data_IF_583152636867
#
_entry.id   IF_583152636867
#
_cell.length_a   1.000
_cell.length_b   1.000
_cell.length_c   1.000
_cell.angle_alpha   90.00
_cell.angle_beta   90.00
_cell.angle_gamma   90.00
#
_symmetry.space_group_name_H-M   'P 1'
#
loop_
_entity.id
_entity.type
_entity.pdbx_description
1 polymer ?
#
# COMPACT_ATOMS: atom_id res chain seq x y z
N UNK A 1 42.17 5.50 20.52
CA UNK A 1 40.67 6.34 20.91
C UNK A 1 40.34 7.40 20.03
N UNK A 2 40.98 8.41 19.93
CA UNK A 2 40.72 9.37 19.38
C UNK A 2 40.03 8.95 17.47
N UNK A 3 40.90 8.45 17.12
CA UNK A 3 41.09 7.50 15.69
C UNK A 3 39.43 6.89 15.40
N UNK A 4 39.44 6.16 16.43
CA UNK A 4 37.68 5.40 16.77
C UNK A 4 36.26 6.32 16.92
N UNK A 5 36.97 7.63 17.72
CA UNK A 5 35.47 8.78 17.78
C UNK A 5 35.55 9.52 16.45
N UNK A 6 37.00 9.58 16.23
CA UNK A 6 36.21 10.72 14.75
C UNK A 6 35.63 9.42 13.65
N UNK A 7 36.36 8.27 13.26
CA UNK A 7 35.73 7.40 12.33
C UNK A 7 34.48 6.83 12.38
N UNK A 8 34.01 7.09 13.76
CA UNK A 8 32.54 6.68 14.40
C UNK A 8 31.52 8.30 13.77
N UNK A 9 32.31 9.12 14.54
CA UNK A 9 31.51 10.56 14.16
C UNK A 9 31.65 10.95 12.31
N UNK A 10 32.60 10.43 11.89
CA UNK A 10 32.29 10.80 10.24
C UNK A 10 31.51 9.88 9.85
N UNK A 11 31.20 8.37 10.01
CA UNK A 11 30.38 7.42 9.89
C UNK A 11 28.91 7.97 10.35
N UNK A 12 28.70 8.10 11.42
CA UNK A 12 27.29 8.66 11.56
C UNK A 12 26.98 10.42 10.54
N UNK A 13 27.83 11.22 10.34
CA UNK A 13 27.59 12.42 9.82
C UNK A 13 27.33 11.79 8.32
N UNK A 14 28.42 10.93 7.53
CA UNK A 14 27.69 10.13 6.33
C UNK A 14 26.48 9.68 6.75
N UNK A 15 26.03 8.56 7.16
CA UNK A 15 24.67 8.47 7.64
C UNK A 15 23.78 9.92 7.61
N UNK A 16 24.03 10.41 8.46
CA UNK A 16 22.79 11.76 8.58
C UNK A 16 23.15 12.31 6.88
N UNK A 17 23.47 12.71 6.54
CA UNK A 17 23.83 13.58 4.78
C UNK A 17 23.59 12.07 4.14
N UNK A 18 23.71 10.96 3.76
CA UNK A 18 22.63 10.33 3.02
C UNK A 18 20.98 10.07 3.20
N UNK A 19 20.88 10.15 4.19
CA UNK A 19 19.05 10.29 4.72
C UNK A 19 19.08 11.58 4.55
N UNK A 20 19.55 12.57 4.46
CA UNK A 20 19.16 14.01 4.00
C UNK A 20 18.86 14.43 2.59
N UNK A 21 20.52 13.74 2.05
CA UNK A 21 20.50 14.43 0.60
C UNK A 21 19.69 12.93 -0.31
N UNK A 22 19.12 11.76 -0.24
CA UNK A 22 19.21 10.93 -1.28
C UNK A 22 17.63 10.81 -1.01
N UNK A 23 17.63 11.07 -2.45
CA UNK A 23 15.97 11.07 -2.76
C UNK A 23 15.08 10.10 -2.56
N UNK A 24 15.31 8.65 -2.25
CA UNK A 24 13.94 8.17 -1.88
C UNK A 24 13.20 8.21 -0.26
N UNK A 25 14.31 8.91 0.48
CA UNK A 25 13.63 9.27 1.57
C UNK A 25 12.25 10.43 1.15
N UNK A 26 12.22 10.98 0.28
CA UNK A 26 11.45 12.01 -0.27
C UNK A 26 11.53 13.44 0.46
N UNK A 27 10.59 14.24 0.56
CA UNK A 27 10.28 15.33 1.42
C UNK A 27 9.63 15.31 3.16
N UNK A 28 9.94 16.68 3.80
CA UNK A 28 9.13 16.89 5.33
C UNK A 28 7.81 17.92 4.42
N UNK A 29 6.95 17.63 5.64
CA UNK A 29 5.76 18.60 5.33
C UNK A 29 6.87 20.14 5.85
N UNK A 30 5.85 21.08 4.79
CA UNK A 30 6.65 22.50 5.31
C UNK A 30 5.82 23.23 6.80
N UNK A 31 6.07 24.07 7.06
CA UNK A 31 6.00 24.60 8.57
C UNK A 31 4.36 25.11 8.59
N UNK A 32 3.94 25.37 7.06
CA UNK A 32 2.23 26.05 6.96
C UNK A 32 1.58 24.91 6.88
N UNK A 33 2.04 23.46 5.88
CA UNK A 33 1.24 22.49 6.21
C UNK A 33 1.11 21.92 7.92
N UNK A 34 1.98 21.73 8.51
CA UNK A 34 1.86 21.96 9.81
C UNK A 34 1.19 22.51 10.74
N UNK A 35 1.11 23.61 10.40
CA UNK A 35 -0.28 24.95 10.90
C UNK A 35 -1.34 24.66 10.57
N UNK A 36 -1.33 24.01 9.45
CA UNK A 36 -2.74 23.57 9.58
C UNK A 36 -2.96 22.47 10.18
N UNK A 37 -2.12 21.24 10.45
CA UNK A 37 -2.34 19.75 10.88
C UNK A 37 -2.41 20.34 11.76
N UNK A 38 -2.14 21.06 12.75
CA UNK A 38 -2.26 21.31 14.45
C UNK A 38 -3.64 21.85 14.98
N UNK A 39 -4.99 22.08 13.94
CA UNK A 39 -5.71 22.28 13.73
C UNK A 39 -6.77 20.54 13.94
N UNK A 40 -6.37 20.04 13.09
CA UNK A 40 -6.98 18.41 13.44
C UNK A 40 -6.54 17.73 14.41
N UNK A 41 -7.71 17.01 14.98
CA UNK A 41 -7.93 15.69 16.39
C UNK A 41 -7.15 15.16 15.92
N UNK A 42 -6.68 14.28 15.43
CA UNK A 42 -5.79 13.02 14.59
C UNK A 42 -4.01 13.52 14.33
N UNK A 43 -3.71 15.32 14.69
CA UNK A 43 -2.42 15.61 15.23
C UNK A 43 -2.32 16.13 16.28
N UNK A 44 -1.25 15.83 17.01
CA UNK A 44 -0.64 15.86 18.68
C UNK A 44 1.00 15.89 18.43
N UNK A 45 1.60 16.64 19.03
CA UNK A 45 3.10 16.65 19.24
C UNK A 45 3.89 16.50 17.87
N UNK A 46 3.15 17.30 16.74
CA UNK A 46 4.13 17.21 15.27
C UNK A 46 3.89 16.37 14.78
N UNK A 47 2.73 14.99 15.35
CA UNK A 47 2.72 13.33 14.26
C UNK A 47 1.23 13.62 13.81
N UNK A 48 0.84 12.52 13.25
CA UNK A 48 -0.83 11.80 13.13
C UNK A 48 -0.49 11.00 14.31
N UNK A 49 -1.85 11.07 15.09
CA UNK A 49 -2.56 9.86 15.43
C UNK A 49 -3.23 8.42 15.53
N UNK A 50 -3.29 7.48 15.91
CA UNK A 50 -4.82 6.67 15.82
C UNK A 50 -5.32 6.86 16.55
N UNK A 51 -6.94 7.02 15.87
CA UNK A 51 -7.90 7.02 16.78
C UNK A 51 -8.24 5.98 17.96
N UNK A 52 -7.59 4.84 18.27
CA UNK A 52 -7.31 4.20 18.93
C UNK A 52 -6.08 4.16 19.18
N UNK A 53 -5.84 4.18 21.13
CA UNK A 53 -4.27 4.37 20.90
C UNK A 53 -3.61 2.62 21.06
N UNK A 54 -2.44 2.48 20.00
CA UNK A 54 -1.85 1.75 19.06
C UNK A 54 -0.54 1.74 20.00
N UNK A 55 -0.32 0.33 20.09
CA UNK A 55 0.84 0.05 20.87
C UNK A 55 2.20 -0.49 20.07
N UNK A 56 3.17 0.14 19.87
CA UNK A 56 4.37 -0.21 18.61
C UNK A 56 5.51 -0.62 20.17
N UNK A 57 5.09 -1.57 20.95
CA UNK A 57 6.61 -2.08 21.79
C UNK A 57 7.38 -2.80 21.44
N UNK A 58 8.43 -2.61 20.41
CA UNK A 58 9.34 -3.52 19.98
C UNK A 58 10.38 -3.52 21.64
N UNK A 59 10.44 -4.50 21.69
CA UNK A 59 11.61 -4.68 23.21
C UNK A 59 13.14 -5.01 22.36
N UNK A 60 14.14 -4.59 23.33
CA UNK A 60 15.43 -4.66 22.46
C UNK A 60 15.44 -5.83 23.01
N UNK A 61 15.01 -7.02 23.22
CA UNK A 61 15.29 -8.87 23.42
C UNK A 61 14.14 -9.04 21.73
N UNK A 62 13.15 -8.50 21.31
CA UNK A 62 12.04 -8.98 19.99
C UNK A 62 13.36 -8.35 18.99
N UNK A 63 14.08 -7.07 18.87
CA UNK A 63 14.93 -6.54 18.04
C UNK A 63 15.73 -7.53 17.63
N UNK A 64 16.64 -8.01 18.75
CA UNK A 64 17.53 -8.91 18.62
C UNK A 64 17.29 -9.78 18.31
N UNK A 65 15.51 -10.95 18.56
CA UNK A 65 15.16 -12.15 17.92
C UNK A 65 14.89 -11.83 16.53
N UNK A 66 14.44 -10.77 15.89
CA UNK A 66 14.05 -10.39 14.77
C UNK A 66 15.86 -10.49 13.82
N UNK A 67 16.42 -9.97 14.23
CA UNK A 67 18.10 -9.92 13.56
C UNK A 67 18.38 -11.14 13.60
N UNK A 68 18.39 -12.71 14.59
CA UNK A 68 18.51 -13.83 14.16
C UNK A 68 17.78 -14.54 13.22
N UNK A 69 16.55 -14.28 13.45
CA UNK A 69 15.14 -14.47 12.51
C UNK A 69 15.81 -14.49 10.99
N UNK A 70 15.86 -13.24 10.78
CA UNK A 70 16.12 -12.50 9.63
C UNK A 70 17.74 -13.34 8.85
N UNK A 71 18.99 -13.04 9.75
CA UNK A 71 19.99 -14.51 9.63
C UNK A 71 19.61 -16.06 9.41
N UNK A 72 18.84 -16.62 9.79
CA UNK A 72 18.42 -18.11 10.16
C UNK A 72 17.51 -18.69 9.15
N UNK A 73 17.07 -17.79 8.42
CA UNK A 73 16.23 -17.95 6.74
C UNK A 73 14.74 -19.05 7.83
N UNK A 74 13.89 -18.82 7.83
CA UNK A 74 12.91 -19.10 8.14
C UNK A 74 12.56 -20.05 7.02
N UNK A 75 11.99 -21.31 6.92
CA UNK A 75 11.42 -22.38 6.09
C UNK A 75 10.24 -21.33 5.16
N UNK A 76 10.67 -21.81 3.70
CA UNK A 76 9.43 -21.14 2.91
C UNK A 76 9.29 -19.53 2.93
N UNK A 77 9.63 -18.72 3.31
CA UNK A 77 9.82 -17.15 3.31
C UNK A 77 9.36 -16.85 2.45
N UNK A 78 10.30 -17.11 1.09
CA UNK A 78 9.86 -16.89 -0.37
C UNK A 78 9.96 -18.05 -1.11
N UNK A 79 9.25 -17.67 -2.42
CA UNK A 79 9.05 -18.72 -3.26
C UNK A 79 10.53 -19.69 -4.05
N UNK A 80 10.51 -20.41 -4.38
CA UNK A 80 11.75 -21.40 -4.77
C UNK A 80 12.13 -20.81 -5.87
N UNK A 81 11.32 -19.98 -6.73
CA UNK A 81 11.98 -19.47 -8.20
C UNK A 81 11.19 -18.17 -8.24
N UNK A 82 11.61 -17.05 -9.00
CA UNK A 82 11.27 -16.51 -9.51
C UNK A 82 9.61 -16.14 -10.51
N UNK A 83 8.48 -15.80 -9.49
CA UNK A 83 7.45 -15.73 -9.86
C UNK A 83 6.95 -14.72 -11.12
N UNK A 84 6.81 -15.57 -12.53
CA UNK A 84 6.52 -15.11 -13.73
C UNK A 84 5.48 -14.43 -13.28
N UNK A 85 5.43 -13.12 -14.38
CA UNK A 85 3.60 -12.36 -14.10
C UNK A 85 3.93 -12.19 -15.95
N UNK A 86 3.01 -12.58 -16.21
CA UNK A 86 2.54 -12.83 -18.06
C UNK A 86 2.63 -11.21 -17.95
N UNK A 87 2.79 -10.73 -19.19
CA UNK A 87 2.67 -9.46 -20.04
C UNK A 87 0.94 -9.24 -20.03
N UNK A 88 0.68 -7.79 -19.28
CA UNK A 88 -0.36 -6.81 -19.50
C UNK A 88 -1.45 -7.06 -20.50
N UNK A 89 -2.68 -7.23 -20.19
CA UNK A 89 -3.51 -7.69 -21.41
C UNK A 89 -3.99 -6.19 -21.04
N UNK A 90 -3.70 -5.40 -21.85
CA UNK A 90 -4.03 -3.74 -21.96
C UNK A 90 -4.99 -3.85 -22.58
N UNK A 91 -5.90 -4.62 -23.95
CA UNK A 91 -7.45 -4.89 -24.34
C UNK A 91 -8.30 -4.97 -23.18
N UNK A 92 -8.27 -5.91 -22.52
CA UNK A 92 -9.11 -5.92 -20.89
C UNK A 92 -9.08 -4.52 -20.17
N UNK A 93 -7.94 -4.45 -19.59
CA UNK A 93 -7.86 -2.84 -19.24
C UNK A 93 -8.32 -2.12 -19.70
N UNK A 94 -8.42 -1.77 -21.07
CA UNK A 94 -8.92 -0.54 -22.13
C UNK A 94 -10.29 -1.12 -22.31
N UNK A 95 -11.00 -2.06 -21.77
CA UNK A 95 -12.40 -1.97 -21.74
C UNK A 95 -13.06 -0.91 -21.08
N UNK A 96 -14.65 -1.22 -21.22
CA UNK A 96 -15.43 -0.42 -21.00
C UNK A 96 -16.01 -0.77 -19.29
N UNK A 97 -15.44 -2.14 -19.53
CA UNK A 97 -15.82 -2.85 -18.21
C UNK A 97 -15.36 -2.63 -16.97
N UNK A 98 -15.77 -2.39 -15.77
CA UNK A 98 -14.35 -2.04 -14.83
C UNK A 98 -14.09 -2.98 -14.62
N UNK A 99 -12.59 -3.25 -14.18
CA UNK A 99 -11.56 -4.07 -13.90
C UNK A 99 -10.50 -4.03 -12.79
N UNK A 100 -9.89 -4.85 -12.08
CA UNK A 100 -8.58 -4.87 -11.42
C UNK A 100 -7.80 -5.81 -11.77
N UNK A 101 -6.39 -5.07 -12.28
CA UNK A 101 -5.16 -5.62 -12.44
C UNK A 101 -4.34 -5.44 -11.21
N UNK A 102 -3.79 -6.92 -10.65
CA UNK A 102 -3.44 -6.85 -9.55
C UNK A 102 -1.34 -6.77 -10.01
N UNK A 103 -0.49 -6.43 -9.09
CA UNK A 103 1.17 -5.99 -9.58
C UNK A 103 1.60 -6.93 -8.15
N UNK A 104 0.84 -7.73 -7.50
CA UNK A 104 1.27 -8.27 -6.06
C UNK A 104 1.58 -7.33 -4.87
N UNK A 105 1.69 -7.55 -3.78
CA UNK A 105 1.69 -6.78 -2.91
C UNK A 105 0.13 -5.94 -2.61
N UNK A 106 0.52 -4.66 -2.21
CA UNK A 106 -0.71 -3.51 -2.35
C UNK A 106 -0.75 -2.82 -3.75
N UNK A 107 -0.52 -3.13 -4.69
CA UNK A 107 -0.04 -2.53 -5.89
C UNK A 107 -1.39 -2.99 -7.17
N UNK A 108 -1.98 -1.97 -7.45
CA UNK A 108 -3.30 -2.66 -8.48
C UNK A 108 -3.64 -1.44 -9.04
N UNK A 109 -3.72 -1.37 -10.01
CA UNK A 109 -4.58 -0.90 -10.98
C UNK A 109 -6.27 -1.02 -11.34
N UNK A 110 -7.14 0.07 -11.08
CA UNK A 110 -8.82 -0.06 -10.98
C UNK A 110 -8.93 0.44 -12.43
N UNK A 111 -10.15 -0.12 -13.39
CA UNK A 111 -10.76 0.36 -14.35
C UNK A 111 -12.23 0.65 -13.49
N UNK A 112 -12.54 2.07 -13.30
CA UNK A 112 -13.78 1.99 -12.73
C UNK A 112 -14.84 3.26 -13.50
N UNK A 113 -15.99 3.30 -14.04
CA UNK A 113 -16.31 4.22 -15.06
C UNK A 113 -15.71 4.84 -15.76
N UNK A 114 -14.86 3.85 -17.14
CA UNK A 114 -13.48 4.21 -17.60
C UNK A 114 -12.96 4.94 -17.03
N UNK A 115 -12.27 5.17 -15.88
CA UNK A 115 -11.29 5.81 -14.92
C UNK A 115 -10.14 4.72 -14.41
N UNK A 116 -8.88 5.11 -14.91
CA UNK A 116 -7.65 4.76 -14.47
C UNK A 116 -7.06 4.82 -13.11
N UNK A 117 -7.13 4.28 -12.22
CA UNK A 117 -6.61 4.41 -10.39
C UNK A 117 -5.36 3.37 -10.41
N UNK A 118 -4.61 4.15 -10.06
CA UNK A 118 -3.30 3.48 -9.44
C UNK A 118 -3.18 3.34 -8.23
N UNK A 119 -3.13 2.31 -7.27
CA UNK A 119 -3.46 2.59 -5.97
C UNK A 119 -1.78 2.07 -5.74
N UNK A 120 -1.32 2.77 -4.57
CA UNK A 120 0.23 1.94 -3.91
C UNK A 120 0.71 1.57 -5.32
N UNK A 121 1.28 2.17 -6.49
CA UNK A 121 1.92 1.43 -7.37
C UNK A 121 3.57 1.07 -6.96
N UNK A 122 3.75 0.32 -5.93
CA UNK A 122 5.14 -0.39 -5.89
C UNK A 122 5.27 -1.18 -6.53
N UNK A 123 6.39 -1.07 -7.66
CA UNK A 123 6.75 -1.83 -8.70
C UNK A 123 8.07 -2.19 -8.94
N UNK A 124 8.66 -1.43 -7.90
CA UNK A 124 10.51 -1.75 -7.83
C UNK A 124 10.64 -3.05 -7.29
N UNK A 125 12.11 -3.12 -7.52
CA UNK A 125 12.59 -4.47 -7.35
C UNK A 125 12.78 -4.64 -5.60
N UNK A 126 13.04 -3.43 -4.81
CA UNK A 126 12.94 -3.87 -3.55
C UNK A 126 12.45 -2.65 -2.95
N UNK A 127 11.45 -3.49 -1.52
CA UNK A 127 10.63 -2.16 -0.62
C UNK A 127 11.78 -1.61 0.13
N UNK A 128 12.59 -0.95 0.03
CA UNK A 128 13.74 -0.21 0.94
C UNK A 128 14.23 1.02 0.09
N UNK A 129 14.82 1.86 1.08
CA UNK A 129 15.66 3.39 0.85
C UNK A 129 16.74 2.99 -0.27
N UNK A 130 17.33 1.45 -0.30
CA UNK A 130 18.56 1.38 -0.71
C UNK A 130 18.30 -0.04 -1.46
N UNK A 131 19.03 -0.61 -2.74
CA UNK A 131 18.77 -1.89 -3.31
C UNK A 131 19.58 -3.01 -2.63
N UNK A 132 20.92 -2.59 -1.43
CA UNK A 132 20.85 -3.61 -0.99
C UNK A 132 20.88 -3.84 0.32
N UNK A 133 19.61 -3.70 0.69
CA UNK A 133 19.29 -3.54 1.97
C UNK A 133 17.60 -3.77 1.56
N UNK A 134 16.61 -4.87 2.37
CA UNK A 134 15.24 -4.71 2.29
C UNK A 134 14.85 -6.14 1.66
N UNK A 135 13.90 -6.68 1.54
CA UNK A 135 13.28 -7.56 1.12
C UNK A 135 13.21 -7.24 -0.88
N UNK A 136 14.04 -8.68 -1.50
CA UNK A 136 13.66 -8.41 -3.12
C UNK A 136 12.48 -9.31 -3.43
N UNK A 137 11.81 -8.15 -4.69
CA UNK A 137 10.88 -8.57 -4.88
C UNK A 137 10.57 -10.30 -5.77
N UNK A 138 9.77 -10.91 -5.40
CA UNK A 138 9.57 -12.54 -6.19
C UNK A 138 9.62 -12.20 -7.34
N UNK A 139 9.12 -11.85 -7.91
CA UNK A 139 9.43 -11.50 -9.29
C UNK A 139 10.31 -10.51 -9.48
N UNK A 140 10.49 -10.37 -10.90
CA UNK A 140 10.98 -9.32 -11.35
C UNK A 140 10.45 -7.90 -11.37
N UNK A 141 11.23 -6.90 -11.58
CA UNK A 141 10.82 -5.54 -11.44
C UNK A 141 9.82 -5.08 -12.39
N UNK A 142 8.91 -4.57 -11.62
CA UNK A 142 7.43 -4.43 -12.59
C UNK A 142 7.42 -3.04 -13.53
N UNK A 143 8.80 -2.21 -12.83
CA UNK A 143 8.69 -0.89 -13.60
C UNK A 143 8.29 -0.46 -14.81
N UNK A 144 8.72 -1.48 -15.72
CA UNK A 144 8.71 -1.60 -17.26
C UNK A 144 7.04 -1.42 -17.75
N UNK A 145 6.01 -2.22 -16.93
CA UNK A 145 4.34 -1.76 -17.47
C UNK A 145 4.21 -0.36 -16.97
N UNK A 146 5.09 0.51 -16.12
CA UNK A 146 4.92 1.88 -16.30
C UNK A 146 5.48 2.45 -17.22
N UNK A 147 6.43 1.85 -18.01
CA UNK A 147 7.20 2.52 -19.69
C UNK A 147 6.36 2.12 -21.10
N UNK A 148 5.77 0.95 -20.39
CA UNK A 148 4.52 0.35 -21.45
C UNK A 148 3.13 1.34 -21.39
N UNK A 149 2.82 1.86 -20.45
CA UNK A 149 1.25 2.56 -20.81
C UNK A 149 1.62 3.54 -21.69
N UNK A 150 0.21 3.03 -22.61
CA UNK A 150 0.27 3.74 -23.85
C UNK A 150 -0.10 6.08 -23.36
N UNK A 151 -0.05 6.49 -24.27
CA UNK A 151 -0.70 7.92 -24.27
C UNK A 151 -1.95 7.46 -25.38
N UNK A 152 -3.32 7.89 -24.65
CA UNK A 152 -3.85 8.46 -25.91
C UNK A 152 -4.30 9.75 -26.10
N UNK A 153 -4.31 10.15 -27.43
CA UNK A 153 -4.24 11.36 -27.45
C UNK A 153 -3.65 12.57 -26.77
N UNK A 154 -2.56 12.56 -26.65
CA UNK A 154 -1.52 13.20 -25.74
C UNK A 154 -1.97 13.11 -23.99
N UNK A 155 -3.23 12.53 -23.65
CA UNK A 155 -3.96 12.23 -22.31
C UNK A 155 -3.01 11.24 -21.31
N UNK A 156 -2.66 11.57 -20.53
CA UNK A 156 -2.70 10.51 -19.30
C UNK A 156 -2.99 9.32 -19.21
N UNK A 157 -2.67 8.37 -19.65
CA UNK A 157 -3.77 6.72 -19.36
C UNK A 157 -4.20 6.54 -17.82
N UNK A 158 -3.33 7.13 -17.04
CA UNK A 158 -3.39 6.69 -15.64
C UNK A 158 -4.41 8.21 -15.15
N UNK A 159 -5.81 8.45 -14.91
CA UNK A 159 -6.14 9.48 -14.38
C UNK A 159 -5.80 9.91 -12.87
N UNK A 160 -5.21 8.73 -12.14
CA UNK A 160 -4.97 8.87 -10.79
C UNK A 160 -4.28 8.01 -10.01
N UNK A 161 -3.27 8.39 -9.18
CA UNK A 161 -2.56 7.86 -8.57
C UNK A 161 -3.08 7.90 -6.93
N UNK A 162 -3.36 7.18 -5.92
CA UNK A 162 -4.27 6.87 -4.82
C UNK A 162 -2.62 5.91 -4.02
N UNK A 163 -2.45 7.22 -3.37
CA UNK A 163 -1.49 6.77 -2.19
C UNK A 163 -2.14 6.21 -0.88
N UNK A 164 -1.93 5.16 -0.08
CA UNK A 164 -2.49 4.72 1.55
C UNK A 164 -1.29 5.41 2.38
N UNK A 165 -0.35 5.45 2.37
CA UNK A 165 0.87 5.56 3.16
C UNK A 165 1.63 6.04 3.05
N UNK A 166 2.87 6.76 3.77
CA UNK A 166 4.56 6.42 2.92
C UNK A 166 5.45 5.89 3.02
N UNK A 167 5.32 4.39 3.77
CA UNK A 167 5.95 3.35 3.76
C UNK A 167 6.82 2.93 2.67
N UNK A 168 8.08 2.19 2.37
CA UNK A 168 8.70 1.87 0.95
C UNK A 168 7.97 0.96 0.06
N UNK A 169 7.25 0.20 0.79
CA UNK A 169 6.31 -0.89 0.10
C UNK A 169 5.17 -0.98 -0.55
N UNK A 170 4.59 0.79 -0.47
CA UNK A 170 3.26 1.18 -0.98
C UNK A 170 3.75 2.61 -1.94
N UNK A 171 4.62 3.80 -1.39
CA UNK A 171 4.98 4.54 -2.05
C UNK A 171 6.43 4.53 -2.37
N UNK A 172 6.56 3.94 -3.70
CA UNK A 172 7.65 3.40 -4.70
C UNK A 172 8.29 4.93 -5.42
N UNK A 173 9.72 5.33 -5.29
CA UNK A 173 10.40 6.35 -5.72
C UNK A 173 10.56 6.32 -6.84
N UNK A 174 10.94 5.22 -7.41
CA UNK A 174 11.37 4.90 -9.28
C UNK A 174 9.57 4.39 -9.81
N UNK A 175 8.82 4.16 -9.35
CA UNK A 175 7.88 4.29 -9.69
C UNK A 175 6.79 5.86 -9.91
N UNK A 176 7.26 6.49 -8.70
CA UNK A 176 6.77 7.90 -8.88
C UNK A 176 7.50 8.92 -10.18
N UNK A 177 8.67 8.20 -9.90
CA UNK A 177 9.46 9.24 -11.02
C UNK A 177 9.23 9.04 -12.25
N UNK A 178 8.32 7.76 -12.85
CA UNK A 178 7.91 7.13 -14.18
C UNK A 178 6.69 7.61 -14.63
N UNK A 179 6.16 7.45 -13.35
CA UNK A 179 4.64 8.14 -13.58
C UNK A 179 3.84 9.76 -13.31
N UNK A 180 4.62 10.36 -12.66
CA UNK A 180 4.88 11.60 -12.70
C UNK A 180 4.26 12.67 -14.02
N UNK A 181 4.37 12.42 -15.26
CA UNK A 181 4.26 12.79 -16.40
C UNK A 181 2.85 12.13 -17.07
N UNK A 182 2.93 10.88 -16.78
CA UNK A 182 1.79 9.63 -16.91
C UNK A 182 0.58 9.69 -16.68
N UNK A 183 0.35 10.99 -15.28
CA UNK A 183 -0.69 10.72 -14.21
C UNK A 183 -1.31 12.06 -13.86
N UNK A 184 -2.48 11.90 -14.47
CA UNK A 184 -3.69 13.31 -14.25
C UNK A 184 -3.41 13.60 -13.07
N UNK A 185 -3.86 13.26 -12.37
CA UNK A 185 -3.68 13.59 -10.65
C UNK A 185 -3.23 12.97 -9.71
N UNK A 186 -2.70 12.99 -7.98
CA UNK A 186 -2.38 12.52 -7.15
C UNK A 186 -3.15 12.60 -5.81
N UNK A 187 -3.83 12.06 -5.65
CA UNK A 187 -4.85 11.92 -3.99
C UNK A 187 -4.20 10.72 -2.35
N UNK A 188 -3.70 11.66 -1.92
CA UNK A 188 -2.76 10.92 -1.16
C UNK A 188 -3.74 11.77 0.47
N UNK A 189 -2.78 10.94 1.60
CA UNK A 189 -3.39 11.47 3.11
C UNK A 189 -2.19 12.90 2.95
N UNK A 190 -2.62 13.47 4.41
CA UNK A 190 -1.62 14.67 4.65
C UNK A 190 -0.26 14.69 4.82
N UNK A 191 0.76 15.15 4.46
CA UNK A 191 1.94 15.35 4.09
C UNK A 191 2.23 14.19 3.31
N UNK A 192 2.12 13.41 2.71
CA UNK A 192 2.76 12.26 1.76
C UNK A 192 2.93 13.16 0.32
N UNK A 193 2.31 14.28 0.36
CA UNK A 193 2.32 15.34 -0.80
C UNK A 193 4.04 16.15 -0.84
N UNK A 194 4.52 16.09 0.90
CA UNK A 194 5.77 16.70 0.56
C UNK A 194 7.24 16.11 -0.51
N UNK A 195 6.96 14.59 -0.25
CA UNK A 195 7.34 13.52 -0.93
C UNK A 195 7.41 13.49 -2.44
N UNK A 196 6.17 13.48 -2.99
CA UNK A 196 5.86 13.67 -4.48
C UNK A 196 6.23 14.91 -4.91
N UNK A 197 6.28 16.17 -4.26
CA UNK A 197 6.84 17.70 -4.42
C UNK A 197 8.18 17.55 -4.55
N UNK A 198 8.95 16.75 -3.77
CA UNK A 198 10.52 16.78 -3.76
C UNK A 198 10.64 15.72 -4.66
N UNK A 199 10.02 14.71 -5.37
CA UNK A 199 10.48 14.14 -6.57
C UNK A 199 10.39 14.52 -7.70
N UNK A 200 9.52 15.82 -7.88
CA UNK A 200 9.20 16.45 -8.89
C UNK A 200 8.04 16.54 -9.63
N UNK A 201 6.76 15.98 -8.64
CA UNK A 201 5.11 15.91 -9.21
C UNK A 201 4.96 17.52 -8.91
N UNK A 202 4.22 18.46 -9.97
CA UNK A 202 3.52 19.56 -9.55
C UNK A 202 2.44 19.57 -8.19
N UNK A 203 2.29 20.80 -7.61
CA UNK A 203 1.53 20.59 -6.06
C UNK A 203 0.21 20.81 -6.52
N UNK A 204 -0.26 21.74 -8.20
CA UNK A 204 -1.57 21.48 -8.38
C UNK A 204 -2.08 20.07 -8.72
N UNK A 205 -1.22 18.70 -8.92
CA UNK A 205 -1.54 17.95 -9.49
C UNK A 205 -2.12 16.88 -8.23
N UNK A 206 -1.66 17.70 -6.52
CA UNK A 206 -1.64 16.63 -5.17
C UNK A 206 -2.62 17.30 -4.99
N UNK A 207 -3.72 16.34 -4.36
CA UNK A 207 -4.70 16.64 -3.67
C UNK A 207 -4.47 15.69 -2.23
N UNK A 208 -3.96 16.44 -1.15
CA UNK A 208 -3.83 15.80 0.14
C UNK A 208 -5.51 15.71 1.51
N UNK A 209 -5.76 14.82 1.69
CA UNK A 209 -6.68 14.64 2.14
C UNK A 209 -6.32 13.75 3.74
N UNK A 210 -7.45 14.22 4.84
CA UNK A 210 -7.68 14.19 6.03
C UNK A 210 -8.67 12.82 6.05
N UNK A 211 -8.44 11.95 7.15
CA UNK A 211 -9.56 11.15 6.97
C UNK A 211 -10.69 11.68 7.13
N UNK A 212 -12.01 10.69 6.50
CA UNK A 212 -12.94 10.62 6.39
C UNK A 212 -13.44 12.22 5.03
N UNK A 213 -12.32 12.79 5.02
CA UNK A 213 -12.24 13.63 3.48
C UNK A 213 -12.62 12.97 2.42
N UNK A 214 -14.16 13.58 1.45
CA UNK A 214 -14.30 13.17 0.09
C UNK A 214 -13.76 14.00 -1.05
N UNK A 215 -13.15 13.63 -2.14
CA UNK A 215 -13.16 14.53 -2.87
C UNK A 215 -14.17 13.25 -4.36
N UNK A 216 -14.67 14.67 -5.57
CA UNK A 216 -15.06 14.23 -6.42
C UNK A 216 -14.31 14.55 -7.58
N UNK A 217 -14.04 13.48 -8.60
CA UNK A 217 -12.87 13.17 -9.55
C UNK A 217 -13.66 12.44 -10.58
N UNK A 218 -13.56 13.63 -11.70
CA UNK A 218 -14.00 12.69 -13.06
C UNK A 218 -15.83 11.58 -13.19
N UNK A 219 -16.28 12.30 -12.21
CA UNK A 219 -17.77 11.45 -11.74
C UNK A 219 -17.47 10.52 -10.63
N UNK A 220 -16.30 9.98 -9.85
CA UNK A 220 -16.16 9.03 -8.84
C UNK A 220 -15.78 9.76 -7.56
N UNK A 221 -16.51 9.60 -6.56
CA UNK A 221 -16.64 9.77 -5.01
C UNK A 221 -15.34 8.65 -4.60
N UNK A 222 -14.45 9.93 -4.19
CA UNK A 222 -13.18 9.38 -3.03
C UNK A 222 -13.61 9.72 -1.93
N UNK A 223 -12.58 8.72 -0.75
CA UNK A 223 -12.75 9.43 0.42
C UNK A 223 -11.30 8.58 0.87
N UNK A 224 -10.74 9.06 1.93
CA UNK A 224 -9.90 8.60 2.33
C UNK A 224 -10.64 7.82 3.91
N UNK A 225 -9.89 6.52 4.19
CA UNK A 225 -10.83 6.36 5.06
C UNK A 225 -9.89 5.79 6.26
N UNK A 226 -9.84 5.91 8.03
CA UNK A 226 -8.80 5.49 8.74
C UNK A 226 -8.80 4.17 8.34
N UNK A 227 -7.85 4.43 9.88
CA UNK A 227 -6.43 3.07 9.55
C UNK A 227 -6.07 2.87 10.97
N UNK A 228 -5.68 2.15 11.65
CA UNK A 228 -4.99 1.47 13.05
C UNK A 228 -3.24 1.17 12.23
N UNK A 229 -2.46 2.21 11.99
CA UNK A 229 -0.66 1.97 10.93
C UNK A 229 -0.15 3.34 11.74
N UNK A 230 0.94 3.44 11.05
CA UNK A 230 1.79 4.33 11.47
C UNK A 230 2.49 4.35 10.10
N UNK A 231 3.73 5.71 10.03
CA UNK A 231 4.51 6.66 8.77
C UNK A 231 5.60 6.63 9.51
N UNK A 232 6.61 6.77 8.13
CA UNK A 232 7.66 7.27 8.41
C UNK A 232 8.60 6.48 7.12
N UNK A 233 9.78 7.39 6.86
CA UNK A 233 10.69 6.50 5.56
C UNK A 233 12.24 7.15 6.07
N UNK A 234 12.23 7.98 7.53
CA UNK A 234 13.52 7.75 8.05
C UNK A 234 13.78 8.45 9.19
N UNK A 235 14.84 8.35 10.06
CA UNK A 235 14.64 8.58 11.21
C UNK A 235 13.94 9.19 12.30
N UNK A 236 14.01 10.66 11.74
CA UNK A 236 13.28 11.99 12.22
C UNK A 236 11.59 12.28 12.19
N UNK A 237 11.38 11.51 10.85
CA UNK A 237 9.82 11.45 10.30
C UNK A 237 9.28 10.63 10.49
N UNK A 238 8.77 10.07 12.12
CA UNK A 238 7.81 8.77 12.18
C UNK A 238 6.39 9.48 12.18
N UNK A 239 5.38 9.66 11.84
CA UNK A 239 4.20 9.44 12.19
C UNK A 239 4.03 11.15 11.48
N UNK A 240 4.88 11.59 10.64
CA UNK A 240 4.52 12.97 10.17
C UNK A 240 4.13 13.47 8.77
N UNK A 241 3.62 12.01 8.65
CA UNK A 241 2.53 12.11 7.39
C UNK A 241 1.45 11.04 7.77
N UNK A 242 0.03 11.52 6.89
CA UNK A 242 -1.01 10.63 7.85
C UNK A 242 -1.01 9.35 6.88
N UNK A 243 -2.09 8.44 7.36
CA UNK A 243 -2.03 6.72 6.56
C UNK A 243 -3.73 6.53 6.55
N UNK A 244 -4.09 6.23 5.47
CA UNK A 244 -5.34 5.51 5.35
C UNK A 244 -5.93 4.40 4.08
N UNK A 245 -6.93 4.19 4.08
CA UNK A 245 -7.95 3.21 2.97
C UNK A 245 -8.47 4.06 2.35
N UNK A 246 -8.59 3.51 0.92
CA UNK A 246 -9.59 4.34 0.04
C UNK A 246 -10.65 4.16 -0.12
N UNK A 247 -11.64 4.52 0.31
CA UNK A 247 -13.17 4.36 -0.95
C UNK A 247 -13.25 4.56 -1.97
N UNK A 248 -13.90 4.60 -2.95
CA UNK A 248 -13.89 4.70 -4.28
C UNK A 248 -15.74 4.21 -4.85
N UNK A 249 -16.02 5.50 -5.25
CA UNK A 249 -17.62 4.75 -5.61
C UNK A 249 -17.71 5.36 -7.03
N UNK A 250 -17.90 4.61 -7.95
CA UNK A 250 -18.53 4.88 -9.43
C UNK A 250 -20.26 5.10 -9.40
N UNK A 251 -20.62 5.05 -10.50
CA UNK A 251 -21.97 4.83 -10.89
C UNK A 251 -23.01 3.18 -10.88
N UNK A 252 -22.06 2.46 -10.54
CA UNK A 252 -22.18 0.82 -10.54
C UNK A 252 -21.30 0.39 -9.20
N UNK A 253 -19.51 0.44 -9.76
CA UNK A 253 -18.66 -0.14 -9.01
C UNK A 253 -18.62 0.67 -7.64
N UNK A 254 -18.54 0.02 -6.16
CA UNK A 254 -18.03 0.47 -4.83
C UNK A 254 -16.90 -0.30 -4.32
N UNK A 255 -15.85 -0.31 -4.19
CA UNK A 255 -14.76 -0.47 -4.05
C UNK A 255 -13.85 -0.24 -2.80
N UNK A 256 -13.37 -1.00 -2.04
CA UNK A 256 -12.86 -0.38 -0.68
C UNK A 256 -11.12 -1.03 -0.44
N UNK A 257 -10.36 -0.27 -0.32
CA UNK A 257 -8.99 -0.90 -0.04
C UNK A 257 -8.34 -0.11 1.31
N UNK A 258 -8.06 -1.52 2.22
CA UNK A 258 -7.67 -1.03 3.58
C UNK A 258 -6.66 -0.13 3.67
N UNK A 259 -5.89 -0.24 2.72
CA UNK A 259 -4.01 0.21 3.21
C UNK A 259 -4.11 -0.91 4.11
N UNK A 260 -2.63 -0.88 4.80
CA UNK A 260 -1.98 -1.15 5.73
C UNK A 260 -3.01 -0.99 7.09
N UNK A 261 -2.91 -1.83 8.06
CA UNK A 261 -3.71 -1.26 9.31
C UNK A 261 -3.99 -2.44 10.56
N UNK A 262 -3.95 -2.67 11.36
CA UNK A 262 -4.46 -3.30 12.53
C UNK A 262 -6.17 -3.27 12.59
N UNK A 263 -6.74 -4.32 13.03
CA UNK A 263 -7.80 -4.71 13.13
C UNK A 263 -8.57 -3.88 14.15
N UNK A 264 -9.91 -3.28 14.13
CA UNK A 264 -10.21 -1.88 14.89
C UNK A 264 -12.02 -1.18 14.60
N UNK A 265 -12.46 -0.46 15.24
CA UNK A 265 -14.21 -0.52 15.33
C UNK A 265 -14.10 0.62 13.65
N UNK A 266 -13.30 1.07 13.22
CA UNK A 266 -13.57 1.51 11.97
C UNK A 266 -14.20 0.83 10.56
N UNK A 267 -14.03 -0.05 10.97
CA UNK A 267 -13.92 -0.86 9.14
C UNK A 267 -15.59 -1.27 9.16
N UNK A 268 -16.41 -1.20 10.90
CA UNK A 268 -17.41 -1.07 10.93
C UNK A 268 -18.08 0.14 10.44
N UNK A 269 -17.37 1.22 10.79
CA UNK A 269 -17.75 2.82 10.38
C UNK A 269 -17.47 2.95 9.22
N UNK A 270 -16.46 2.64 8.45
CA UNK A 270 -16.28 2.46 7.01
C UNK A 270 -17.58 1.89 6.66
N UNK A 271 -18.12 0.23 6.80
CA UNK A 271 -19.39 -0.08 6.36
C UNK A 271 -20.45 0.43 6.77
N UNK A 272 -20.77 1.12 7.57
CA UNK A 272 -22.32 1.89 7.57
C UNK A 272 -21.96 2.98 6.89
N UNK A 273 -21.06 3.69 7.41
CA UNK A 273 -20.84 5.37 5.88
C UNK A 273 -21.29 5.03 4.30
N UNK A 274 -20.46 4.13 4.00
CA UNK A 274 -19.64 3.76 2.32
C UNK A 274 -20.31 2.34 2.29
N UNK A 275 -20.70 1.01 2.93
CA UNK A 275 -21.05 -0.18 2.24
C UNK A 275 -22.33 -0.29 2.08
N UNK A 276 -23.24 -1.42 1.40
CA UNK A 276 -22.03 -2.46 1.16
C UNK A 276 -20.97 -1.81 -0.38
N UNK A 277 -19.78 -2.83 -0.19
CA UNK A 277 -18.78 -2.58 -1.66
C UNK A 277 -19.02 -3.94 -2.46
N UNK A 278 -18.80 -3.59 -3.65
CA UNK A 278 -18.94 -4.95 -4.73
C UNK A 278 -17.33 -5.76 -4.53
N UNK A 279 -15.91 -4.95 -4.09
CA UNK A 279 -14.88 -5.49 -4.16
C UNK A 279 -14.38 -5.02 -2.70
N UNK A 280 -13.76 -5.26 -1.99
CA UNK A 280 -12.82 -5.04 -1.23
C UNK A 280 -11.30 -5.63 -1.16
N UNK A 281 -10.63 -4.64 -0.82
CA UNK A 281 -8.82 -5.24 -0.59
C UNK A 281 -8.64 -5.61 0.48
N UNK A 282 -8.60 -6.33 1.46
CA UNK A 282 -7.83 -5.67 2.86
C UNK A 282 -6.35 -6.88 2.98
N UNK A 283 -5.94 -5.60 3.82
CA UNK A 283 -3.98 -6.50 4.40
C UNK A 283 -4.65 -7.44 5.12
N UNK A 284 -3.51 -8.12 5.44
CA UNK A 284 -3.46 -9.73 5.69
C UNK A 284 -2.23 -10.29 5.89
N UNK A 285 -1.20 -9.57 5.24
CA UNK A 285 -0.13 -10.44 4.20
C UNK A 285 1.42 -10.32 5.13
N UNK A 286 1.36 -9.50 6.09
CA UNK A 286 2.89 -9.17 6.80
C UNK A 286 2.70 -8.77 8.34
N UNK A 287 1.84 -10.07 8.76
CA UNK A 287 1.37 -9.85 10.04
C UNK A 287 2.79 -10.37 11.17
N UNK A 288 2.49 -10.05 12.36
CA UNK A 288 3.31 -10.64 13.35
C UNK A 288 2.77 -10.49 14.53
N UNK A 289 3.18 -10.78 15.93
CA UNK A 289 2.62 -11.11 17.20
C UNK A 289 3.65 -9.76 17.57
N UNK A 290 4.47 -8.96 17.13
CA UNK A 290 4.88 -7.78 17.66
C UNK A 290 4.79 -7.18 17.31
N UNK A 291 3.93 -6.70 16.07
CA UNK A 291 3.23 -5.52 15.62
C UNK A 291 1.83 -5.74 15.31
N UNK A 292 1.23 -6.70 15.83
CA UNK A 292 -0.36 -7.32 15.79
C UNK A 292 -1.04 -5.99 16.03
N UNK A 293 -0.69 -4.69 16.28
CA UNK A 293 -1.20 -3.61 16.59
C UNK A 293 -1.92 -3.11 15.40
N UNK A 294 -0.91 -3.13 13.82
CA UNK A 294 -0.94 -2.39 13.30
C UNK A 294 -0.53 -3.17 11.99
N UNK A 295 -0.91 -4.35 11.83
CA UNK A 295 -0.91 -5.42 10.93
C UNK A 295 -2.27 -6.77 11.25
N UNK A 296 -3.51 -6.96 10.10
CA UNK A 296 -4.08 -7.68 10.85
C UNK A 296 -3.60 -9.41 10.70
N UNK A 297 -4.20 -10.22 10.87
CA UNK A 297 -4.26 -11.04 10.53
C UNK A 297 -4.83 -11.94 9.73
N UNK A 298 -4.37 -13.07 8.78
CA UNK A 298 -5.90 -13.14 7.69
C UNK A 298 -7.09 -13.37 8.04
N UNK A 299 -7.41 -13.71 9.16
CA UNK A 299 -8.64 -13.95 9.61
C UNK A 299 -8.78 -12.67 10.43
N UNK A 300 -8.59 -11.93 10.86
CA UNK A 300 -8.84 -10.33 11.38
C UNK A 300 -8.87 -9.65 10.01
N UNK A 301 -8.47 -9.81 8.81
CA UNK A 301 -8.42 -9.56 7.47
C UNK A 301 -9.95 -10.25 6.74
N UNK A 302 -10.38 -11.11 6.97
CA UNK A 302 -11.80 -11.84 6.24
C UNK A 302 -12.77 -11.21 7.83
N UNK A 303 -12.71 -10.81 8.77
CA UNK A 303 -13.52 -9.98 9.85
C UNK A 303 -13.58 -8.54 9.25
N UNK A 304 -12.59 -8.09 8.90
CA UNK A 304 -12.62 -6.44 8.62
C UNK A 304 -13.48 -6.68 7.31
N UNK A 305 -13.04 -7.49 6.18
CA UNK A 305 -14.08 -7.23 4.96
C UNK A 305 -15.65 -7.63 5.14
N UNK A 306 -16.12 -8.25 6.36
CA UNK A 306 -17.51 -8.47 6.63
C UNK A 306 -17.70 -7.04 7.32
N UNK A 307 -16.86 -6.21 8.23
CA UNK A 307 -17.55 -5.29 9.15
C UNK A 307 -17.64 -3.60 8.16
N UNK A 308 -16.51 -4.04 6.48
CA UNK A 308 -17.38 -2.93 5.72
C UNK A 308 -18.37 -3.37 4.76
N UNK A 309 -18.93 -4.54 4.98
CA UNK A 309 -20.09 -4.91 3.89
C UNK A 309 -19.83 -5.36 3.00
N UNK A 310 -18.41 -6.19 2.71
CA UNK A 310 -18.00 -6.26 0.97
C UNK A 310 -18.50 -7.87 0.45
N UNK A 311 -19.06 -7.93 -0.55
CA UNK A 311 -19.57 -8.83 -1.11
C UNK A 311 -18.61 -9.54 -1.43
N UNK A 312 -17.48 -9.42 -2.58
CA UNK A 312 -15.91 -10.10 -2.92
C UNK A 312 -14.82 -9.92 -1.71
N UNK A 313 -14.09 -10.41 -1.81
CA UNK A 313 -12.99 -10.04 -1.17
C UNK A 313 -11.01 -10.56 -1.56
N UNK A 314 -10.44 -9.91 -1.54
CA UNK A 314 -9.14 -9.92 -2.09
C UNK A 314 -7.94 -10.22 -1.23
N UNK A 315 -7.64 -10.72 -0.77
CA UNK A 315 -6.03 -10.61 0.19
C UNK A 315 -5.06 -9.44 -0.14
N UNK A 316 -4.40 -8.59 0.29
CA UNK A 316 -3.14 -8.04 -0.29
C UNK A 316 -2.21 -8.27 0.78
N UNK A 317 -1.17 -7.51 0.15
CA UNK A 317 -0.15 -7.74 1.31
C UNK A 317 0.94 -8.89 1.04
N UNK A 318 0.56 -9.50 0.20
CA UNK A 318 1.45 -10.82 0.32
C UNK A 318 1.61 -10.94 -1.38
N UNK A 319 2.19 -11.92 -1.91
CA UNK A 319 2.81 -12.56 -3.16
C UNK A 319 4.15 -11.80 -3.90
N UNK A 320 4.41 -10.54 -3.10
CA UNK A 320 5.35 -9.74 -3.76
C UNK A 320 7.01 -9.50 -3.02
N UNK A 321 6.90 -9.79 -1.44
CA UNK A 321 7.90 -9.18 -0.89
C UNK A 321 7.56 -10.10 0.99
N UNK A 322 8.80 -10.36 1.28
CA UNK A 322 8.97 -11.06 2.37
C UNK A 322 9.49 -9.88 3.68
N UNK A 323 8.33 -9.64 4.07
CA UNK A 323 8.49 -8.30 5.55
C UNK A 323 7.54 -8.55 7.32
N UNK A 324 7.71 -10.21 6.83
CA UNK A 324 6.92 -10.71 8.07
C UNK A 324 7.92 -12.23 8.34
N UNK A 325 7.36 -13.14 9.30
CA UNK A 325 8.43 -14.22 10.15
C UNK A 325 7.75 -15.27 9.35
N UNK A 326 6.31 -15.82 8.81
CA UNK A 326 5.41 -16.83 8.36
C UNK A 326 6.11 -17.34 6.59
N UNK A 327 5.96 -18.23 5.93
CA UNK A 327 5.97 -18.49 4.81
C UNK A 327 5.03 -17.68 4.02
N UNK A 328 5.77 -17.79 2.85
CA UNK A 328 5.12 -16.38 2.36
C UNK A 328 3.70 -16.91 1.23
N UNK A 329 3.04 -18.15 1.17
CA UNK A 329 2.10 -18.74 1.43
C UNK A 329 0.93 -19.18 2.28
N UNK A 330 1.59 -18.65 3.80
CA UNK A 330 0.83 -18.53 4.79
C UNK A 330 -0.34 -17.72 4.77
N UNK A 331 -0.29 -16.33 4.68
CA UNK A 331 -1.45 -15.59 4.43
C UNK A 331 -2.84 -16.19 3.50
N UNK A 332 -2.32 -16.63 2.71
CA UNK A 332 -3.49 -16.83 1.69
C UNK A 332 -4.34 -18.23 1.44
N UNK A 333 -3.28 -18.90 2.35
CA UNK A 333 -3.86 -20.30 2.91
C UNK A 333 -4.84 -20.27 4.16
N UNK A 334 -4.51 -19.38 4.82
CA UNK A 334 -5.02 -19.16 6.53
C UNK A 334 -6.34 -18.20 5.63
N UNK A 335 -6.16 -17.42 5.11
CA UNK A 335 -7.76 -16.68 4.45
C UNK A 335 -8.53 -16.79 3.70
N UNK A 336 -8.11 -18.20 2.95
CA UNK A 336 -8.63 -19.17 1.95
C UNK A 336 -9.85 -19.88 3.30
N UNK A 337 -8.46 -20.87 4.39
CA UNK A 337 -9.54 -21.62 5.58
C UNK A 337 -10.71 -20.52 6.13
N UNK A 338 -10.25 -19.81 6.17
CA UNK A 338 -11.38 -18.46 7.05
C UNK A 338 -12.55 -17.85 6.55
N UNK A 339 -12.15 -17.49 4.74
CA UNK A 339 -13.58 -17.18 3.95
C UNK A 339 -14.38 -18.61 3.72
N UNK A 340 -13.83 -19.54 3.75
CA UNK A 340 -14.88 -21.01 3.32
C UNK A 340 -16.03 -20.83 5.52
N UNK A 341 -15.27 -20.85 6.14
CA UNK A 341 -16.04 -20.54 7.09
C UNK A 341 -16.99 -19.84 7.47
N UNK A 342 -16.49 -18.48 7.01
CA UNK A 342 -17.64 -17.54 7.19
C UNK A 342 -18.70 -17.16 6.00
N UNK A 343 -18.33 -18.09 4.72
CA UNK A 343 -19.49 -18.07 3.33
C UNK A 343 -18.31 -16.98 3.00
N UNK A 344 -17.19 -16.31 3.00
CA UNK A 344 -17.58 -15.17 1.58
C UNK A 344 -16.08 -15.61 0.93
N UNK A 345 -16.82 -14.96 -0.22
CA UNK A 345 -16.37 -15.02 -1.98
C UNK A 345 -14.58 -14.26 -1.63
N UNK A 346 -13.88 -15.02 -1.02
CA UNK A 346 -12.39 -14.71 -1.75
C UNK A 346 -11.61 -14.71 -3.51
N UNK A 347 -11.08 -14.03 -3.93
CA UNK A 347 -10.96 -14.10 -4.93
C UNK A 347 -9.13 -14.17 -4.94
N UNK A 348 -8.41 -14.58 -6.29
CA UNK A 348 -7.39 -15.40 -6.04
C UNK A 348 -6.48 -15.21 -7.21
N UNK A 349 -6.53 -14.00 -7.78
CA UNK A 349 -6.02 -13.33 -9.03
C UNK A 349 -4.58 -13.74 -9.22
N UNK A 350 -3.70 -14.02 -10.09
CA UNK A 350 -2.24 -14.62 -10.46
C UNK A 350 -1.87 -12.61 -10.46
N UNK A 351 -0.73 -12.61 -9.87
CA UNK A 351 0.40 -11.25 -10.66
C UNK A 351 0.34 -11.29 -11.92
N UNK A 352 -0.37 -9.98 -12.34
CA UNK A 352 -0.25 -9.63 -13.70
C UNK A 352 -1.29 -9.73 -14.51
N UNK A 353 -2.49 -10.69 -13.74
CA UNK A 353 -3.86 -10.84 -14.46
C UNK A 353 -4.74 -9.24 -14.05
N UNK A 354 -5.41 -9.25 -15.22
CA UNK A 354 -6.85 -8.58 -15.16
C UNK A 354 -7.64 -9.28 -15.27
N UNK A 355 -9.00 -8.76 -14.37
CA UNK A 355 -10.02 -9.14 -14.13
C UNK A 355 -11.55 -8.57 -14.01
N UNK A 356 -12.64 -8.57 -14.68
CA UNK A 356 -13.08 -7.90 -13.85
C UNK A 356 -14.69 -7.79 -12.98
N UNK A 357 -14.65 -6.84 -12.51
CA UNK A 357 -15.61 -6.26 -11.59
C UNK A 357 -16.76 -6.41 -11.59
N UNK A 358 -17.41 -6.63 -12.58
CA UNK A 358 -18.86 -6.86 -12.74
C UNK A 358 -19.34 -8.54 -12.36
N UNK A 359 -20.86 -8.77 -11.85
CA UNK A 359 -20.97 -9.55 -11.31
C UNK A 359 -21.39 -10.96 -12.25
N UNK A 360 -21.20 -10.24 -13.76
CA UNK A 360 -21.40 -11.35 -14.42
C UNK A 360 -20.39 -12.56 -15.04
N UNK A 361 -18.97 -12.12 -14.37
CA UNK A 361 -17.85 -12.89 -14.29
C UNK A 361 -17.49 -14.04 -13.15
N UNK A 362 -17.67 -14.84 -13.00
CA UNK A 362 -16.63 -16.11 -12.13
C UNK A 362 -15.30 -15.61 -12.67
N UNK A 363 -14.60 -14.46 -11.63
CA UNK A 363 -13.11 -14.73 -11.10
C UNK A 363 -12.37 -16.31 -11.02
N UNK A 364 -11.74 -17.03 -11.88
CA UNK A 364 -11.45 -18.46 -11.31
C UNK A 364 -10.78 -18.18 -10.13
N UNK A 365 -11.39 -19.55 -9.34
CA UNK A 365 -10.52 -19.67 -8.06
C UNK A 365 -8.63 -20.40 -8.85
N UNK A 366 -8.12 -19.64 -8.42
CA UNK A 366 -6.73 -20.25 -8.70
C UNK A 366 -5.66 -20.10 -7.37
N UNK A 367 -4.79 -21.46 -7.58
CA UNK A 367 -3.95 -22.15 -6.53
C UNK A 367 -2.43 -22.05 -6.77
N UNK A 368 -2.38 -20.58 -7.56
CA UNK A 368 -1.06 -20.21 -8.38
C UNK A 368 0.31 -20.39 -7.39
N UNK A 369 0.34 -20.08 -6.43
CA UNK A 369 1.24 -20.12 -5.59
C UNK A 369 2.18 -21.55 -4.71
N UNK A 370 0.51 -22.72 -5.32
CA UNK A 370 1.28 -24.29 -4.89
C UNK A 370 2.12 -24.78 -6.21
N UNK A 371 2.16 -24.26 -7.46
CA UNK A 371 2.73 -24.13 -8.54
C UNK A 371 4.27 -24.75 -8.47
#
# INVERSE_FOLDING_TARGET
>A
MLYLFLFIALVILAAVLFIAIHPTFGGSPAKEQKQVYSGLDNFSNGRFVNQVPTKMNMSSRDALYMIKESISGGKDRRPSSPIQVPDIDWNKINSEEDSLTWFGHSAFLLSIDNKKLFVDPMLGPVASPVSFAGSKRYSQSMLHFIDDTPFIDDTPFIDAVLITHDHYDHLDYPSIKRLKSKVEHFFVPHGVGAHLNRWGVAKDKITELNWWDEVTFQGLTMALTPSKHFSGRGILNKDTTLWGGWVILGARTRFYTSGDGGYGSHFKEIGQKYGPFNLTLIEGGQYDERWSWVHMTPEEAVQAHLDVQGERMMLVHWGAFTLAYHSWTDPIERALQKADEANVTLITPKIGETFPLDGAFTVPFSSWWKA
#
